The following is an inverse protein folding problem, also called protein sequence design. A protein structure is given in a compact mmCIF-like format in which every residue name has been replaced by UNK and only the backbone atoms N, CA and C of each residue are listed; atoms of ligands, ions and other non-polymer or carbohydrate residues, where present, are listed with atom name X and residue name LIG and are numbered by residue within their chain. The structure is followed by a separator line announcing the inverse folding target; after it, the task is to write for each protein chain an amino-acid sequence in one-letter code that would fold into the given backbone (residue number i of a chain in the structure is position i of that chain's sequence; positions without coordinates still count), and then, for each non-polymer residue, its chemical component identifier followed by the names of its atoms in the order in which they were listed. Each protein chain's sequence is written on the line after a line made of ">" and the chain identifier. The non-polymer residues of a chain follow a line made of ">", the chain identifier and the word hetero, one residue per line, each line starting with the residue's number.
data_IF_745625225013
#
_entry.id   IF_745625225013
#
_cell.length_a   1.000
_cell.length_b   1.000
_cell.length_c   1.000
_cell.angle_alpha   90.00
_cell.angle_beta   90.00
_cell.angle_gamma   90.00
#
_symmetry.space_group_name_H-M   'P 1'
#
loop_
_entity.id
_entity.type
_entity.pdbx_description
1 polymer ?
#
# COMPACT_ATOMS: atom_id res chain seq x y z
N UNK A 1 -17.23 16.12 -7.57
CA UNK A 1 -15.19 15.75 -7.78
C UNK A 1 -15.87 14.52 -7.97
N UNK A 2 -15.07 13.61 -8.82
CA UNK A 2 -15.25 12.50 -9.35
C UNK A 2 -13.90 11.63 -8.89
N UNK A 3 -14.71 10.53 -8.52
CA UNK A 3 -13.42 8.84 -8.46
C UNK A 3 -13.44 8.16 -9.41
N UNK A 4 -12.32 7.22 -9.58
CA UNK A 4 -12.38 6.76 -10.54
C UNK A 4 -11.88 4.83 -10.19
N UNK A 5 -12.51 3.99 -10.23
CA UNK A 5 -12.38 2.54 -9.90
C UNK A 5 -11.09 2.32 -10.72
N UNK A 6 -10.07 1.68 -9.94
CA UNK A 6 -8.74 1.32 -10.28
C UNK A 6 -8.73 -0.18 -10.85
N UNK A 7 -10.01 -0.62 -11.09
CA UNK A 7 -10.13 -2.05 -11.76
C UNK A 7 -11.06 -2.56 -13.11
N UNK A 8 -11.93 -1.45 -13.07
CA UNK A 8 -13.04 -1.39 -13.97
C UNK A 8 -12.68 0.11 -14.66
N UNK A 9 -12.65 1.30 -14.39
CA UNK A 9 -12.24 2.20 -15.07
C UNK A 9 -13.74 2.88 -14.52
N UNK A 10 -14.60 2.42 -13.56
CA UNK A 10 -15.93 3.20 -13.71
C UNK A 10 -15.85 4.20 -12.55
N UNK A 11 -16.68 5.34 -12.75
CA UNK A 11 -16.51 6.55 -12.44
C UNK A 11 -17.78 7.14 -12.31
N UNK A 12 -17.33 7.39 -10.44
CA UNK A 12 -18.80 7.88 -9.70
C UNK A 12 -18.38 9.27 -9.23
N UNK A 13 -19.48 9.76 -9.05
CA UNK A 13 -19.58 11.26 -8.82
C UNK A 13 -19.39 11.28 -7.13
N UNK A 14 -18.74 11.87 -6.20
CA UNK A 14 -19.36 12.37 -4.96
C UNK A 14 -19.99 12.58 -4.23
N UNK A 15 -20.49 13.39 -5.26
CA UNK A 15 -22.26 14.08 -4.94
C UNK A 15 -23.65 12.36 -4.96
N UNK A 16 -23.18 11.94 -5.89
CA UNK A 16 -24.27 10.85 -5.97
C UNK A 16 -24.02 9.79 -4.59
N UNK A 17 -23.00 9.81 -4.26
CA UNK A 17 -22.41 8.93 -3.29
C UNK A 17 -23.19 9.78 -1.76
N UNK A 18 -23.38 11.34 -1.64
CA UNK A 18 -23.63 12.15 -0.62
C UNK A 18 -24.97 12.07 -0.80
N UNK A 19 -25.70 12.15 -1.86
CA UNK A 19 -27.27 12.16 -1.97
C UNK A 19 -28.00 11.48 -1.80
N UNK A 20 -27.42 9.73 -1.64
CA UNK A 20 -27.87 8.64 -1.28
C UNK A 20 -27.61 8.60 0.40
N UNK A 21 -28.70 8.91 0.91
CA UNK A 21 -29.17 8.39 2.68
C UNK A 21 -28.08 7.54 3.18
N UNK A 22 -28.53 6.12 2.50
CA UNK A 22 -27.88 4.78 2.85
C UNK A 22 -26.48 4.64 1.94
N UNK A 23 -26.02 5.25 1.57
CA UNK A 23 -24.35 5.49 1.26
C UNK A 23 -23.69 6.10 2.10
N UNK A 24 -24.25 7.81 2.58
CA UNK A 24 -23.73 8.97 3.17
C UNK A 24 -23.87 8.23 4.70
N UNK A 25 -24.88 7.31 5.57
CA UNK A 25 -25.03 7.01 6.32
C UNK A 25 -23.46 5.71 6.72
N UNK A 26 -23.10 5.00 5.51
CA UNK A 26 -21.52 4.22 5.52
C UNK A 26 -20.28 5.01 5.67
N UNK A 27 -20.51 6.56 4.75
CA UNK A 27 -19.53 7.09 4.57
C UNK A 27 -19.14 7.80 6.18
N UNK A 28 -20.45 7.95 6.65
CA UNK A 28 -20.53 8.70 8.02
C UNK A 28 -19.87 7.61 9.23
N UNK A 29 -20.02 6.43 9.11
CA UNK A 29 -19.14 5.54 9.89
C UNK A 29 -18.07 5.12 9.64
N UNK A 30 -17.76 5.50 8.66
CA UNK A 30 -16.40 5.26 8.13
C UNK A 30 -15.41 6.13 8.79
N UNK A 31 -16.14 7.48 8.81
CA UNK A 31 -15.42 9.09 8.96
C UNK A 31 -14.98 9.05 10.78
N UNK A 32 -15.99 7.92 11.39
CA UNK A 32 -15.93 8.26 12.72
C UNK A 32 -14.51 6.61 13.10
N UNK A 33 -14.28 6.20 12.24
CA UNK A 33 -12.62 5.01 12.25
C UNK A 33 -11.54 6.01 12.38
N UNK A 34 -10.51 5.55 12.14
CA UNK A 34 -8.76 6.13 12.06
C UNK A 34 -8.92 5.35 10.65
N UNK A 35 -8.10 6.21 9.50
CA UNK A 35 -8.34 5.82 8.01
C UNK A 35 -7.98 3.87 7.20
N UNK A 36 -7.21 3.80 8.55
CA UNK A 36 -6.67 1.93 8.33
C UNK A 36 -7.93 1.30 8.91
N UNK A 37 -8.55 1.56 9.68
CA UNK A 37 -9.25 0.46 10.24
C UNK A 37 -10.81 0.70 9.22
N UNK A 38 -10.95 1.41 8.89
CA UNK A 38 -12.13 1.90 8.15
C UNK A 38 -12.16 1.29 6.48
N UNK A 39 -10.82 1.55 6.02
CA UNK A 39 -10.14 0.44 4.70
C UNK A 39 -10.32 -0.88 4.90
N UNK A 40 -9.81 -1.28 5.99
CA UNK A 40 -9.87 -2.64 6.10
C UNK A 40 -11.33 -3.10 6.68
N UNK A 41 -12.11 -2.25 7.18
CA UNK A 41 -13.53 -2.53 7.82
C UNK A 41 -14.23 -2.97 5.97
N UNK A 42 -13.91 -1.76 5.07
CA UNK A 42 -14.57 -1.65 3.73
C UNK A 42 -14.25 -3.11 2.99
N UNK A 43 -13.19 -3.48 3.25
CA UNK A 43 -12.23 -4.58 2.61
C UNK A 43 -13.25 -5.71 2.69
N UNK A 44 -13.21 -5.97 4.06
CA UNK A 44 -14.07 -7.18 4.60
C UNK A 44 -15.21 -7.05 4.26
N UNK A 45 -16.27 -6.49 4.48
CA UNK A 45 -17.52 -5.72 4.05
C UNK A 45 -17.79 -6.24 2.56
N UNK A 46 -17.09 -5.96 1.73
CA UNK A 46 -17.21 -6.55 0.42
C UNK A 46 -17.14 -7.91 0.08
N UNK A 47 -16.40 -8.78 1.65
CA UNK A 47 -16.20 -10.17 1.25
C UNK A 47 -18.26 -11.34 1.17
N UNK A 48 -19.39 -10.11 1.63
CA UNK A 48 -20.41 -10.32 1.75
C UNK A 48 -21.46 -10.16 0.34
N UNK A 49 -20.26 -9.52 -0.67
CA UNK A 49 -21.01 -9.20 -1.99
C UNK A 49 -21.34 -10.81 -2.55
N UNK A 50 -22.80 -10.59 -3.04
CA UNK A 50 -23.20 -11.79 -4.08
C UNK A 50 -22.74 -12.15 -5.10
N UNK A 51 -22.58 -12.97 -5.64
CA UNK A 51 -21.88 -13.17 -6.50
C UNK A 51 -22.17 -12.46 -8.02
N UNK A 52 -23.80 -12.62 -8.12
CA UNK A 52 -24.55 -12.35 -9.43
C UNK A 52 -24.83 -11.18 -9.06
N UNK A 53 -24.47 -9.87 -7.74
CA UNK A 53 -25.32 -8.81 -7.50
C UNK A 53 -23.88 -8.36 -6.95
N UNK A 54 -24.25 -6.56 -6.72
CA UNK A 54 -23.77 -5.79 -6.32
C UNK A 54 -24.31 -5.84 -4.32
N UNK A 55 -23.36 -5.33 -3.71
CA UNK A 55 -23.81 -5.24 -2.66
C UNK A 55 -24.51 -4.02 -2.41
N UNK A 56 -25.85 -3.96 -1.69
CA UNK A 56 -27.01 -2.82 -1.72
C UNK A 56 -25.93 -1.77 -0.35
N UNK A 57 -26.01 -0.06 -0.39
CA UNK A 57 -25.93 0.47 0.85
C UNK A 57 -26.77 -0.11 1.51
N UNK A 58 -27.99 0.13 1.87
CA UNK A 58 -28.46 -0.85 3.54
C UNK A 58 -27.63 -2.23 3.86
N UNK A 59 -27.41 -3.11 3.05
CA UNK A 59 -26.90 -4.24 3.49
C UNK A 59 -25.39 -3.90 4.45
N UNK A 60 -24.72 -2.93 2.87
CA UNK A 60 -23.57 -2.43 3.78
C UNK A 60 -23.41 -1.70 4.96
N UNK A 61 -24.15 -0.88 5.38
CA UNK A 61 -24.31 0.17 6.20
C UNK A 61 -25.06 -1.06 7.72
N UNK A 62 -26.12 -2.02 7.28
CA UNK A 62 -26.34 -2.98 8.36
C UNK A 62 -25.11 -3.70 8.84
N UNK A 63 -24.15 -4.11 8.25
CA UNK A 63 -22.78 -5.10 7.80
C UNK A 63 -22.04 -4.41 9.27
N UNK A 64 -21.62 -2.95 9.02
CA UNK A 64 -20.82 -2.27 9.40
C UNK A 64 -21.63 -1.92 11.20
N UNK A 65 -22.57 -1.52 11.15
CA UNK A 65 -23.09 -1.12 11.94
C UNK A 65 -23.68 -2.57 13.06
N UNK A 66 -23.15 -3.70 12.87
CA UNK A 66 -23.72 -5.37 13.28
C UNK A 66 -22.01 -5.38 14.16
N UNK A 67 -21.25 -4.64 13.97
CA UNK A 67 -19.94 -4.60 14.41
C UNK A 67 -19.35 -3.63 15.39
N UNK A 68 -20.47 -2.55 14.71
CA UNK A 68 -19.54 -0.72 15.44
C UNK A 68 -19.92 -0.91 17.08
N UNK A 69 -20.80 -1.41 17.69
CA UNK A 69 -21.09 -1.85 19.37
C UNK A 69 -20.01 -2.34 19.34
N UNK A 70 -19.43 -3.70 19.45
CA UNK A 70 -18.42 -4.39 19.36
C UNK A 70 -17.15 -3.82 19.40
N UNK A 71 -16.56 -3.18 18.39
CA UNK A 71 -15.76 -2.24 18.28
C UNK A 71 -16.00 -0.98 18.84
N UNK A 72 -16.60 -0.04 19.85
CA UNK A 72 -16.34 0.94 20.21
C UNK A 72 -16.66 0.58 22.15
N UNK A 73 -17.00 -0.89 21.90
CA UNK A 73 -17.01 -1.23 23.40
C UNK A 73 -15.33 -1.91 24.02
N UNK A 74 -14.60 -1.80 22.25
CA UNK A 74 -13.17 -3.19 22.58
C UNK A 74 -13.53 -4.57 22.98
N UNK A 75 -14.67 -4.99 22.44
CA UNK A 75 -14.67 -6.45 22.99
C UNK A 75 -15.36 -6.93 21.95
N UNK A 76 -15.11 -8.19 21.53
CA UNK A 76 -15.84 -9.44 20.77
C UNK A 76 -16.17 -10.51 21.20
N UNK A 77 -17.79 -10.44 21.11
CA UNK A 77 -18.25 -11.25 21.80
C UNK A 77 -18.80 -12.64 20.55
N UNK A 78 -18.68 -13.70 21.25
CA UNK A 78 -18.79 -14.77 20.27
C UNK A 78 -19.74 -15.78 20.82
N UNK A 79 -20.59 -16.33 20.76
CA UNK A 79 -21.18 -17.95 21.74
C UNK A 79 -21.25 -17.33 23.09
N UNK A 80 -21.90 -16.16 23.45
CA UNK A 80 -22.12 -15.83 24.41
C UNK A 80 -20.66 -15.64 25.36
N UNK A 81 -19.36 -15.46 24.67
CA UNK A 81 -18.19 -15.43 25.67
C UNK A 81 -17.86 -14.58 24.60
N UNK A 82 -17.41 -13.45 26.01
CA UNK A 82 -16.63 -11.87 25.25
C UNK A 82 -15.06 -11.76 25.76
N UNK A 83 -14.88 -11.33 24.65
CA UNK A 83 -13.17 -11.30 25.10
C UNK A 83 -12.78 -10.18 24.70
N UNK A 84 -11.23 -9.61 25.23
CA UNK A 84 -10.56 -8.34 24.96
C UNK A 84 -10.45 -8.09 23.47
N UNK A 85 -10.71 -7.09 23.12
CA UNK A 85 -10.87 -6.93 21.70
C UNK A 85 -10.47 -5.45 21.29
N UNK A 86 -9.12 -4.73 21.40
CA UNK A 86 -9.03 -3.57 21.23
C UNK A 86 -8.83 -3.45 19.68
N UNK A 87 -8.71 -1.94 19.28
CA UNK A 87 -8.37 -2.05 17.67
C UNK A 87 -7.41 -2.69 16.68
N UNK A 88 -6.30 -3.15 17.56
CA UNK A 88 -4.95 -3.78 16.92
C UNK A 88 -6.35 -5.40 16.89
N UNK A 89 -6.73 -5.71 17.41
CA UNK A 89 -7.35 -7.08 17.17
C UNK A 89 -8.25 -7.42 16.06
N UNK A 90 -8.93 -6.00 15.84
CA UNK A 90 -10.16 -5.71 15.05
C UNK A 90 -9.26 -5.85 13.50
N UNK A 91 -8.50 -5.12 13.64
CA UNK A 91 -7.88 -4.69 12.24
C UNK A 91 -6.87 -5.59 12.03
N UNK A 92 -6.52 -6.39 12.76
CA UNK A 92 -5.86 -7.65 12.54
C UNK A 92 -6.77 -8.55 11.70
N UNK A 93 -8.02 -9.29 12.65
CA UNK A 93 -8.97 -9.82 12.12
C UNK A 93 -9.50 -9.19 10.95
N UNK A 94 -9.89 -8.44 10.47
CA UNK A 94 -10.20 -7.68 8.92
C UNK A 94 -9.64 -8.10 8.22
N UNK A 95 -7.89 -7.92 8.31
CA UNK A 95 -7.17 -8.16 7.94
C UNK A 95 -7.01 -10.11 6.93
N UNK A 96 -6.74 -10.76 8.36
CA UNK A 96 -6.31 -12.18 8.18
C UNK A 96 -7.66 -12.60 7.55
N UNK A 97 -9.10 -12.25 7.84
CA UNK A 97 -10.27 -12.49 7.01
C UNK A 97 -10.05 -12.50 5.45
N UNK A 98 -9.81 -11.40 4.81
CA UNK A 98 -9.43 -10.55 3.75
C UNK A 98 -8.16 -11.73 2.93
N UNK A 99 -7.10 -12.21 3.73
CA UNK A 99 -6.49 -12.74 3.25
C UNK A 99 -6.59 -14.16 2.90
N UNK A 100 -7.31 -14.75 4.29
CA UNK A 100 -8.55 -16.06 4.10
C UNK A 100 -9.17 -16.44 2.73
N UNK A 101 -9.35 -15.31 2.49
CA UNK A 101 -10.29 -15.43 0.80
C UNK A 101 -9.35 -15.47 0.06
N UNK A 102 -8.28 -14.36 -0.34
CA UNK A 102 -7.22 -13.97 -1.35
C UNK A 102 -6.78 -15.90 -1.41
N UNK A 103 -6.29 -16.84 -0.26
CA UNK A 103 -5.97 -17.99 0.29
C UNK A 103 -6.99 -19.28 -0.72
N UNK A 104 -7.87 -18.63 -1.14
CA UNK A 104 -9.44 -19.60 -1.47
C UNK A 104 -10.12 -20.60 0.06
N UNK A 105 -9.86 -20.04 1.19
CA UNK A 105 -10.12 -20.68 2.54
C UNK A 105 -11.51 -20.25 2.83
N UNK A 106 -12.30 -19.90 2.17
CA UNK A 106 -13.15 -18.72 2.70
C UNK A 106 -14.24 -19.31 1.20
N UNK A 107 -15.50 -19.94 1.63
CA UNK A 107 -16.77 -19.92 0.53
C UNK A 107 -17.62 -18.49 0.90
N UNK A 108 -17.26 -17.70 -0.27
CA UNK A 108 -17.85 -16.52 -0.82
C UNK A 108 -19.49 -16.47 -1.11
N UNK A 109 -20.27 -15.78 -0.85
CA UNK A 109 -20.45 -14.83 0.21
C UNK A 109 -20.58 -14.98 1.45
N UNK A 110 -20.15 -14.42 2.19
CA UNK A 110 -20.26 -14.42 4.01
C UNK A 110 -21.41 -14.26 4.13
N UNK A 111 -21.80 -15.14 5.12
CA UNK A 111 -23.34 -15.42 5.72
C UNK A 111 -23.52 -14.45 7.20
N UNK A 112 -22.20 -14.57 7.72
CA UNK A 112 -22.09 -14.47 9.17
C UNK A 112 -20.71 -13.17 9.48
N UNK A 113 -20.39 -12.84 10.19
CA UNK A 113 -19.31 -12.42 11.34
C UNK A 113 -18.61 -13.54 11.52
N UNK A 114 -19.16 -14.44 11.97
CA UNK A 114 -18.67 -15.15 13.03
C UNK A 114 -17.09 -15.79 12.24
N UNK A 115 -17.05 -16.04 11.47
CA UNK A 115 -15.26 -16.10 11.32
C UNK A 115 -14.79 -15.28 11.58
N UNK A 116 -14.89 -14.16 11.76
CA UNK A 116 -14.09 -12.72 12.23
C UNK A 116 -14.19 -12.64 13.60
N UNK A 117 -15.35 -13.05 14.43
CA UNK A 117 -15.18 -13.00 15.72
C UNK A 117 -14.68 -14.05 16.21
N UNK A 118 -14.03 -15.04 15.44
CA UNK A 118 -13.27 -16.38 15.34
C UNK A 118 -11.97 -15.95 15.98
N UNK A 119 -11.23 -14.98 14.97
CA UNK A 119 -9.89 -14.63 15.11
C UNK A 119 -10.04 -13.28 16.00
N UNK A 120 -10.71 -12.40 16.42
CA UNK A 120 -10.90 -11.54 16.68
C UNK A 120 -11.12 -11.92 18.16
N UNK A 121 -11.56 -12.81 18.39
CA UNK A 121 -11.42 -13.87 20.26
C UNK A 121 -10.13 -14.31 20.67
N UNK A 122 -9.63 -14.99 19.49
CA UNK A 122 -8.56 -15.85 20.07
C UNK A 122 -7.41 -15.13 19.23
N UNK A 123 -6.94 -13.42 19.86
CA UNK A 123 -6.26 -12.62 19.42
C UNK A 123 -5.23 -12.55 20.75
N UNK A 124 -4.33 -12.65 20.54
CA UNK A 124 -3.31 -12.59 21.79
C UNK A 124 -2.11 -11.53 21.71
N UNK A 125 -2.50 -10.65 21.14
CA UNK A 125 -1.68 -9.57 21.37
C UNK A 125 -0.60 -9.80 20.00
N UNK A 126 -0.90 -9.30 18.98
CA UNK A 126 1.08 -8.20 18.42
C UNK A 126 1.76 -7.62 19.47
N UNK A 127 2.93 -8.17 19.78
CA UNK A 127 4.05 -7.83 20.92
C UNK A 127 4.87 -6.23 20.17
N UNK A 128 3.56 -5.23 19.63
CA UNK A 128 3.44 -3.92 19.46
C UNK A 128 3.24 -3.20 21.07
N UNK A 129 4.00 -2.37 21.67
CA UNK A 129 3.32 -1.98 22.68
C UNK A 129 2.53 -0.96 22.43
N UNK A 130 1.45 -0.78 23.55
CA UNK A 130 0.80 0.66 23.37
C UNK A 130 2.03 1.55 23.76
N UNK A 131 1.82 3.33 23.53
CA UNK A 131 2.46 4.33 24.35
C UNK A 131 1.60 4.19 25.72
N UNK A 132 2.16 3.97 26.15
CA UNK A 132 1.79 4.09 27.80
C UNK A 132 3.12 4.44 28.79
N UNK A 133 3.51 5.43 29.80
CA UNK A 133 4.40 5.92 30.25
C UNK A 133 4.40 4.69 31.13
N UNK A 134 5.49 4.60 31.35
CA UNK A 134 6.62 3.68 32.62
C UNK A 134 5.98 3.60 33.89
N UNK A 135 6.66 2.36 34.59
CA UNK A 135 7.95 1.59 34.84
C UNK A 135 7.75 0.29 34.95
N UNK A 136 9.23 -0.59 34.61
CA UNK A 136 10.15 -1.47 35.44
C UNK A 136 9.09 -3.08 35.30
N UNK A 137 9.84 -3.76 34.62
CA UNK A 137 9.84 -5.41 34.69
C UNK A 137 10.37 -6.16 33.79
N UNK A 138 11.64 -6.46 33.56
CA UNK A 138 12.03 -7.80 33.28
C UNK A 138 11.24 -9.01 32.60
N UNK A 139 11.73 -9.69 31.79
CA UNK A 139 11.89 -11.12 31.41
C UNK A 139 10.77 -11.46 30.96
N UNK A 140 10.68 -12.50 29.74
CA UNK A 140 10.16 -13.75 29.45
C UNK A 140 10.57 -13.81 27.59
N UNK A 141 11.35 -14.92 27.58
CA UNK A 141 11.90 -15.46 26.57
C UNK A 141 10.38 -16.31 25.22
N UNK A 142 10.54 -15.33 24.06
CA UNK A 142 9.70 -16.18 23.25
C UNK A 142 10.49 -16.03 21.74
N UNK A 143 10.79 -17.41 21.12
CA UNK A 143 11.68 -17.68 20.18
C UNK A 143 11.58 -16.93 18.78
N UNK A 144 9.85 -16.31 18.33
CA UNK A 144 9.79 -16.08 17.16
C UNK A 144 9.76 -14.73 16.41
N UNK A 145 9.90 -13.36 17.31
CA UNK A 145 10.46 -11.93 17.08
C UNK A 145 11.96 -12.01 16.87
N UNK A 146 12.51 -13.06 16.80
CA UNK A 146 14.54 -13.08 17.40
C UNK A 146 14.64 -13.05 16.24
N UNK A 147 14.43 -14.02 15.52
CA UNK A 147 14.98 -13.72 14.37
C UNK A 147 14.70 -13.25 13.15
N UNK A 148 13.43 -12.80 12.72
CA UNK A 148 13.50 -11.72 11.88
C UNK A 148 13.72 -10.06 12.22
N UNK A 149 13.56 -9.84 13.25
CA UNK A 149 14.70 -8.77 13.78
C UNK A 149 16.39 -8.88 12.95
N UNK A 150 17.13 -10.13 13.99
CA UNK A 150 17.86 -10.36 13.42
C UNK A 150 18.46 -10.61 11.88
N UNK A 151 18.12 -11.11 11.16
CA UNK A 151 17.84 -10.94 9.36
C UNK A 151 17.58 -9.57 9.53
N UNK A 152 16.68 -8.80 9.89
CA UNK A 152 16.33 -7.08 9.62
C UNK A 152 18.14 -6.34 10.10
N UNK A 153 18.56 -6.95 11.02
CA UNK A 153 19.68 -6.26 11.80
C UNK A 153 20.81 -6.33 10.59
N UNK A 154 21.12 -7.60 10.61
CA UNK A 154 21.91 -8.24 9.31
C UNK A 154 21.66 -7.60 7.91
N UNK A 155 20.51 -7.55 7.25
CA UNK A 155 20.56 -6.17 6.73
C UNK A 155 21.00 -5.05 6.49
N UNK A 156 20.81 -4.35 7.71
CA UNK A 156 21.39 -2.59 8.36
C UNK A 156 22.68 -3.15 8.00
N UNK A 157 23.50 -4.35 8.38
CA UNK A 157 24.95 -4.22 8.78
C UNK A 157 25.25 -4.80 7.14
N UNK A 158 24.86 -5.35 6.36
CA UNK A 158 24.99 -4.97 5.15
C UNK A 158 24.49 -4.06 4.35
N UNK A 159 24.10 -3.37 4.49
CA UNK A 159 23.70 -1.92 3.64
C UNK A 159 24.78 -0.89 3.91
N UNK A 160 25.50 -0.81 5.16
CA UNK A 160 26.68 0.02 5.53
C UNK A 160 25.94 1.48 5.44
N UNK A 161 26.83 2.33 4.87
CA UNK A 161 26.49 3.71 4.18
C UNK A 161 26.25 3.66 2.85
N UNK A 162 25.97 2.83 2.06
CA UNK A 162 25.55 2.29 0.87
C UNK A 162 24.32 3.10 0.71
N UNK A 163 23.76 4.12 0.21
CA UNK A 163 21.93 5.05 0.25
C UNK A 163 21.17 4.07 -0.30
N UNK A 164 21.99 3.15 -1.74
CA UNK A 164 21.10 2.56 -2.43
C UNK A 164 20.81 1.30 -1.71
N UNK A 165 21.73 0.58 -1.30
CA UNK A 165 21.26 -0.81 0.15
C UNK A 165 21.19 -0.32 1.30
N UNK A 166 21.05 0.83 1.77
CA UNK A 166 19.75 1.51 2.39
C UNK A 166 18.69 1.50 2.08
N UNK A 167 18.43 1.79 1.36
CA UNK A 167 16.81 1.81 0.51
C UNK A 167 16.26 0.51 -0.24
N UNK A 168 17.19 -0.64 -0.15
CA UNK A 168 17.04 -1.89 -0.20
C UNK A 168 16.64 -2.98 0.77
N UNK A 169 17.56 -2.40 1.36
CA UNK A 169 17.78 -3.16 3.20
C UNK A 169 16.02 -2.58 3.69
N UNK A 170 15.77 -1.55 3.41
CA UNK A 170 14.24 -1.18 4.54
C UNK A 170 13.26 -1.47 3.47
N UNK A 171 13.15 -1.75 2.06
CA UNK A 171 12.35 -2.36 1.12
C UNK A 171 12.17 -4.20 1.55
N UNK A 172 13.50 -4.84 1.46
CA UNK A 172 13.52 -5.97 1.94
C UNK A 172 12.92 -6.34 3.67
N UNK A 173 13.14 -5.26 4.71
CA UNK A 173 12.66 -5.44 5.59
C UNK A 173 11.02 -5.04 5.91
N UNK A 174 10.83 -4.47 4.94
CA UNK A 174 8.89 -4.86 5.22
C UNK A 174 8.46 -5.78 4.21
N UNK A 175 8.90 -6.07 3.18
CA UNK A 175 8.33 -7.31 2.77
C UNK A 175 8.63 -8.80 3.59
N UNK A 176 9.82 -8.63 4.34
CA UNK A 176 10.10 -9.59 5.00
C UNK A 176 9.26 -10.12 5.97
N UNK A 177 8.48 -8.48 6.71
CA UNK A 177 7.24 -8.69 7.48
C UNK A 177 5.96 -9.09 7.43
N UNK A 178 6.06 -9.07 6.02
CA UNK A 178 4.55 -9.17 5.42
C UNK A 178 4.28 -11.39 5.08
N UNK A 179 5.39 -11.82 5.54
CA UNK A 179 5.24 -13.50 5.60
C UNK A 179 4.98 -13.89 4.70
N UNK A 180 5.27 -13.24 3.35
CA UNK A 180 4.61 -13.76 2.23
C UNK A 180 5.24 -15.32 1.94
N UNK A 181 4.03 -16.08 1.13
CA UNK A 181 4.47 -17.54 0.50
C UNK A 181 6.23 -17.31 -0.12
N UNK A 182 6.79 -17.96 -0.09
CA UNK A 182 8.31 -18.86 -0.89
C UNK A 182 9.79 -17.19 -0.06
N UNK A 183 9.11 -16.79 0.87
CA UNK A 183 10.07 -15.89 1.73
C UNK A 183 11.03 -16.91 1.95
N UNK A 184 12.82 -16.07 1.02
CA UNK A 184 13.83 -16.76 2.16
C UNK A 184 13.83 -16.95 3.42
N UNK A 185 14.83 -17.53 4.10
CA UNK A 185 15.16 -17.56 5.61
C UNK A 185 15.36 -16.17 6.46
N UNK A 186 15.27 -15.64 7.16
CA UNK A 186 15.47 -14.17 7.46
C UNK A 186 17.30 -13.70 7.85
N UNK A 187 18.39 -15.15 7.96
CA UNK A 187 19.17 -14.83 7.99
C UNK A 187 19.63 -14.75 6.50
N UNK A 188 19.43 -15.66 5.57
CA UNK A 188 19.62 -15.42 4.17
C UNK A 188 19.20 -14.09 3.28
N UNK A 189 18.46 -13.25 3.91
CA UNK A 189 17.41 -12.17 3.29
C UNK A 189 19.22 -10.71 3.10
N UNK A 190 20.26 -10.96 3.51
CA UNK A 190 21.25 -9.92 3.33
C UNK A 190 21.78 -10.11 1.84
N UNK A 191 21.97 -11.84 1.98
CA UNK A 191 22.66 -12.42 0.06
C UNK A 191 21.36 -12.08 -0.37
N UNK A 192 19.94 -12.35 -0.86
CA UNK A 192 19.46 -12.32 -1.38
C UNK A 192 19.24 -10.64 -1.91
N UNK A 193 19.25 -9.71 -0.88
CA UNK A 193 19.09 -8.54 -1.07
C UNK A 193 20.59 -8.22 -1.90
N UNK A 194 22.07 -8.45 -1.78
CA UNK A 194 22.84 -8.60 -2.60
C UNK A 194 22.67 -8.71 -3.85
N UNK A 195 21.71 -9.75 -4.37
CA UNK A 195 21.32 -10.23 -5.33
C UNK A 195 20.49 -8.78 -6.58
N UNK A 196 19.70 -8.57 -5.36
CA UNK A 196 18.64 -8.00 -6.51
C UNK A 196 19.40 -6.05 -6.22
N UNK A 197 20.59 -5.70 -5.63
CA UNK A 197 21.12 -4.88 -5.63
C UNK A 197 22.07 -4.77 -6.74
N UNK A 198 22.86 -5.76 -7.18
CA UNK A 198 23.35 -6.11 -8.11
C UNK A 198 23.19 -6.49 -9.44
N UNK A 199 21.55 -6.47 -9.68
CA UNK A 199 21.13 -6.36 -10.53
C UNK A 199 20.61 -4.68 -11.44
N UNK A 200 19.95 -4.29 -10.17
CA UNK A 200 19.72 -2.96 -10.14
C UNK A 200 20.91 -2.19 -10.62
N UNK A 201 22.14 -2.17 -10.23
CA UNK A 201 23.15 -1.89 -10.64
C UNK A 201 23.45 -2.05 -12.13
N UNK A 202 23.24 -3.08 -12.50
CA UNK A 202 23.29 -4.10 -13.82
C UNK A 202 22.50 -3.45 -15.01
N UNK A 203 21.14 -3.41 -14.96
CA UNK A 203 20.10 -2.24 -15.48
C UNK A 203 20.69 -1.03 -15.16
N UNK A 204 21.50 -0.55 -15.00
CA UNK A 204 21.55 1.35 -14.53
C UNK A 204 20.29 2.25 -13.74
N UNK A 205 19.58 1.00 -12.62
CA UNK A 205 18.44 1.35 -11.81
C UNK A 205 19.21 2.44 -11.35
N UNK A 206 20.44 2.47 -10.45
CA UNK A 206 20.53 3.33 -9.19
C UNK A 206 21.66 4.15 -9.72
N UNK A 207 21.66 5.19 -10.02
CA UNK A 207 22.49 6.62 -10.86
C UNK A 207 22.43 7.56 -9.82
N UNK A 208 21.04 7.98 -9.40
CA UNK A 208 21.29 9.38 -8.80
C UNK A 208 20.94 9.56 -7.20
N UNK A 209 21.94 9.40 -6.18
CA UNK A 209 21.02 9.69 -4.56
C UNK A 209 20.30 10.39 -4.34
N UNK A 210 19.95 11.69 -5.68
CA UNK A 210 19.14 12.49 -5.11
C UNK A 210 17.69 12.10 -5.66
N UNK A 211 17.94 11.50 -6.95
CA UNK A 211 16.14 10.85 -7.24
C UNK A 211 15.47 9.64 -7.23
N UNK A 212 16.95 8.74 -7.37
CA UNK A 212 16.31 7.37 -7.35
C UNK A 212 16.08 6.56 -5.53
N UNK A 213 16.62 7.28 -4.19
CA UNK A 213 15.85 6.74 -3.55
C UNK A 213 13.81 6.82 -3.37
N UNK A 214 13.39 7.98 -4.01
CA UNK A 214 12.16 8.11 -3.83
C UNK A 214 11.22 7.17 -4.79
N UNK A 215 12.27 6.39 -6.10
CA UNK A 215 11.68 5.81 -7.05
C UNK A 215 11.49 4.25 -6.71
N UNK A 216 13.11 3.82 -5.80
CA UNK A 216 13.02 2.49 -5.49
C UNK A 216 11.81 2.51 -4.21
N UNK A 217 11.89 3.38 -3.11
CA UNK A 217 10.59 3.21 -2.18
C UNK A 217 9.68 3.38 -2.66
N UNK A 218 8.72 3.56 -3.64
CA UNK A 218 7.81 3.65 -4.66
C UNK A 218 7.40 1.97 -5.15
N UNK A 219 8.53 1.38 -5.90
CA UNK A 219 8.86 -0.23 -6.34
C UNK A 219 8.43 -0.84 -5.52
N UNK A 220 9.32 -0.62 -4.10
CA UNK A 220 9.10 -1.46 -3.42
C UNK A 220 7.62 -1.16 -2.52
N UNK A 221 6.68 -0.27 -2.41
CA UNK A 221 5.90 0.33 -1.76
C UNK A 221 4.56 -0.81 -2.93
N UNK A 222 4.52 -0.92 -4.02
CA UNK A 222 3.83 -1.56 -5.11
C UNK A 222 4.04 -3.03 -5.11
N UNK A 223 5.67 -3.73 -4.53
CA UNK A 223 5.83 -5.18 -4.39
C UNK A 223 4.83 -5.30 -2.99
N UNK A 224 4.72 -4.90 -1.80
CA UNK A 224 4.17 -5.02 -0.82
C UNK A 224 2.59 -5.45 -1.10
N UNK A 225 2.08 -5.34 -2.20
CA UNK A 225 1.29 -6.24 -2.83
C UNK A 225 0.92 -7.28 -3.37
N UNK A 226 1.96 -8.12 -3.18
CA UNK A 226 2.93 -9.38 -4.01
C UNK A 226 2.29 -10.40 -3.22
N UNK A 227 1.59 -11.83 -3.86
CA UNK A 227 0.65 -12.53 -3.50
C UNK A 227 1.78 -13.55 -3.08
N UNK A 228 3.08 -13.51 -3.47
CA UNK A 228 4.12 -14.09 -3.29
C UNK A 228 5.97 -13.58 -3.08
N UNK A 229 6.64 -13.80 -2.28
CA UNK A 229 7.89 -13.21 -2.19
C UNK A 229 8.83 -13.12 -3.85
N UNK A 230 8.46 -11.44 -4.12
CA UNK A 230 8.52 -11.02 -5.33
C UNK A 230 9.87 -11.46 -5.59
N UNK A 231 10.10 -11.53 -7.62
CA UNK A 231 11.50 -11.67 -8.34
C UNK A 231 12.09 -9.88 -8.70
N UNK A 232 13.34 -9.98 -8.83
CA UNK A 232 14.05 -8.49 -8.90
C UNK A 232 13.38 -8.18 -9.89
N UNK A 233 12.93 -8.68 -10.68
CA UNK A 233 12.16 -8.43 -12.42
C UNK A 233 10.98 -7.88 -12.18
N UNK A 234 10.33 -7.91 -10.95
CA UNK A 234 8.89 -7.17 -10.44
C UNK A 234 9.41 -6.00 -10.17
N UNK A 235 10.30 -5.79 -9.18
CA UNK A 235 10.72 -4.12 -8.37
C UNK A 235 11.02 -3.73 -10.18
N UNK A 236 11.88 -4.07 -10.78
CA UNK A 236 12.73 -3.13 -12.57
C UNK A 236 11.14 -3.20 -12.74
N UNK A 237 10.67 -3.64 -13.15
CA UNK A 237 8.73 -3.41 -13.76
C UNK A 237 8.15 -2.18 -13.43
N UNK A 238 8.01 -1.94 -11.89
CA UNK A 238 7.53 -1.35 -10.68
C UNK A 238 8.35 -0.35 -10.73
N UNK A 239 9.40 -0.24 -11.22
CA UNK A 239 10.20 1.56 -11.15
C UNK A 239 9.98 2.64 -11.46
N UNK A 240 9.04 3.63 -11.11
CA UNK A 240 8.83 4.97 -11.74
C UNK A 240 9.97 5.04 -12.26
N UNK A 241 9.75 6.17 -13.68
CA UNK A 241 10.67 7.00 -14.52
C UNK A 241 11.26 7.92 -13.42
N UNK A 242 12.74 8.15 -13.55
CA UNK A 242 13.42 9.22 -13.41
C UNK A 242 12.68 10.53 -13.17
N UNK A 243 12.20 11.19 -12.34
CA UNK A 243 12.30 12.43 -12.19
C UNK A 243 12.85 13.61 -12.32
N UNK A 244 13.32 13.48 -13.66
CA UNK A 244 15.05 14.57 -13.21
C UNK A 244 14.20 16.21 -13.42
N UNK A 245 14.30 17.31 -12.91
CA UNK A 245 13.79 18.52 -13.30
C UNK A 245 14.77 18.95 -14.83
N UNK A 246 13.69 19.17 -16.20
CA UNK A 246 14.39 19.47 -16.82
C UNK A 246 14.99 20.91 -16.37
N UNK A 247 16.43 20.99 -16.76
CA UNK A 247 16.71 22.46 -16.56
C UNK A 247 16.09 23.21 -17.91
N UNK A 248 15.65 24.24 -17.33
CA UNK A 248 14.83 25.17 -18.20
C UNK A 248 16.21 25.59 -19.09
N UNK A 249 16.61 24.75 -20.41
CA UNK A 249 17.21 25.71 -21.39
C UNK A 249 17.13 27.23 -21.53
N UNK A 250 18.15 28.42 -21.48
CA UNK A 250 17.90 29.66 -21.78
C UNK A 250 17.25 29.37 -23.30
N UNK A 251 16.23 30.24 -23.08
CA UNK A 251 16.05 30.79 -24.54
C UNK A 251 16.83 31.16 -25.19
N UNK A 252 16.66 30.82 -26.62
CA UNK A 252 18.04 31.33 -27.57
C UNK A 252 17.69 32.59 -27.84
N UNK A 253 19.18 33.32 -27.83
CA UNK A 253 18.90 34.52 -27.93
C UNK A 253 18.19 35.20 -29.38
N UNK A 254 17.19 35.97 -29.54
CA UNK A 254 17.27 36.47 -30.48
C UNK A 254 17.93 36.56 -31.82
N UNK A 255 18.05 35.73 -32.57
CA UNK A 255 19.03 35.68 -33.80
C UNK A 255 18.21 37.51 -34.68
N UNK A 256 18.59 38.56 -34.63
CA UNK A 256 17.66 39.92 -35.02
C UNK A 256 18.02 40.07 -36.41
N UNK A 257 19.11 39.55 -36.85
CA UNK A 257 19.58 39.37 -37.79
C UNK A 257 19.40 38.07 -39.27
N UNK A 258 19.45 37.03 -38.36
CA UNK A 258 18.58 36.00 -38.90
C UNK A 258 17.24 36.10 -39.48
N UNK A 259 16.44 36.75 -38.58
CA UNK A 259 15.04 37.66 -38.13
C UNK A 259 14.58 38.26 -39.42
N UNK A 260 15.53 38.95 -39.87
CA UNK A 260 15.87 39.98 -40.82
C UNK A 260 15.22 39.67 -41.99
N UNK A 261 16.63 38.31 -42.33
CA UNK A 261 16.78 37.77 -43.38
C UNK A 261 15.68 36.91 -44.23
N UNK A 262 15.10 36.19 -43.10
CA UNK A 262 13.64 34.78 -43.34
C UNK A 262 12.70 36.39 -43.83
N UNK A 263 12.63 37.45 -43.02
CA UNK A 263 11.40 38.31 -43.28
C UNK A 263 11.82 38.80 -44.89
N UNK A 264 12.69 39.55 -45.31
CA UNK A 264 13.34 39.50 -46.44
C UNK A 264 12.96 38.21 -47.75
N UNK A 265 13.05 37.25 -47.47
CA UNK A 265 12.57 36.31 -48.18
C UNK A 265 11.10 35.73 -48.29
N UNK A 266 10.59 36.22 -47.04
CA UNK A 266 8.69 36.01 -47.33
C UNK A 266 8.47 36.80 -47.89
N UNK A 267 9.07 38.57 -48.04
CA UNK A 267 8.68 39.93 -48.32
C UNK A 267 8.81 39.57 -50.35
N UNK A 268 10.11 38.97 -50.74
CA UNK A 268 10.47 38.47 -52.02
C UNK A 268 9.26 37.44 -52.22
N UNK A 269 8.80 35.91 -51.90
CA UNK A 269 8.12 35.22 -52.00
C UNK A 269 7.07 35.35 -52.13
N UNK A 270 6.55 36.42 -51.02
CA UNK A 270 4.65 37.30 -51.46
C UNK A 270 4.96 37.94 -52.75
N UNK A 271 5.58 38.80 -52.97
CA UNK A 271 5.81 39.42 -54.15
C UNK A 271 5.80 39.18 -55.80
N UNK A 272 6.56 37.82 -55.78
CA UNK A 272 6.36 36.75 -56.78
C UNK A 272 5.39 35.82 -56.91
N UNK A 273 4.28 36.13 -56.00
CA UNK A 273 3.24 35.19 -55.99
C UNK A 273 2.30 35.66 -56.56
N UNK A 274 2.36 37.40 -56.42
CA UNK A 274 1.41 38.43 -56.67
C UNK A 274 1.55 39.17 -58.20
N UNK A 275 2.31 38.61 -59.05
CA UNK A 275 2.31 38.62 -60.52
C UNK A 275 2.19 37.65 -61.49
#
# INVERSE_FOLDING_TARGET
>A
MNIKCPNCGAVHSLDSLINDAAASSVLRAVLDMDAEMGKAAIRYVGLFRPAKSQLSWARTAKLLNELMPMMKAQTAERDGVSHPAPAEAWLHGFNETVNARDQGRLKLPLKSHGYLLEIVSQWQGSGLPSPQPSPTGRGGEGGAPSKLRQGVAALGAWAGEDWAKQEIAAGFALLAALNLPNRPAAQDLPVVAEIWYRKLIETKEIVSPEYDPKRIQTGFKVLQQSETWPQPAELLRNLPPRLIPRAMLAKPAPDKEKGRQKMAEVKEALSKKGK
#
